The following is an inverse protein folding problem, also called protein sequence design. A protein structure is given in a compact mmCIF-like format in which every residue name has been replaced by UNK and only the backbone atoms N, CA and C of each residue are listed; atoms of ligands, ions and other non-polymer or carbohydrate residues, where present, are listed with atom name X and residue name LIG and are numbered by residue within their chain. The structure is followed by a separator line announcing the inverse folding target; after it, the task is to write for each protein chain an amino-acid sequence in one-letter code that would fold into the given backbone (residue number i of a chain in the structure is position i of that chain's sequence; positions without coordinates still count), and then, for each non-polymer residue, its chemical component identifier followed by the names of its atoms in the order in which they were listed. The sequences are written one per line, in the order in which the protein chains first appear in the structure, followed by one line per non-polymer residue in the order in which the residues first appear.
data_IF_149799063463
#
_entry.id   IF_149799063463
#
_cell.length_a   1.000
_cell.length_b   1.000
_cell.length_c   1.000
_cell.angle_alpha   90.00
_cell.angle_beta   90.00
_cell.angle_gamma   90.00
#
_symmetry.space_group_name_H-M   'P 1'
#
loop_
_entity.id
_entity.type
_entity.pdbx_description
1 polymer ?
#
# COMPACT_ATOMS: atom_id res chain seq x y z
N UNK A 1 56.65 -16.83 -62.82
CA UNK A 1 57.69 -16.20 -63.81
C UNK A 1 57.40 -14.88 -63.51
N UNK A 2 58.76 -13.77 -63.30
CA UNK A 2 58.93 -12.99 -63.64
C UNK A 2 57.94 -11.83 -64.06
N UNK A 3 58.25 -10.65 -62.75
CA UNK A 3 58.01 -8.85 -63.18
C UNK A 3 57.33 -8.64 -64.24
N UNK A 4 56.80 -7.14 -63.93
CA UNK A 4 57.49 -5.75 -63.52
C UNK A 4 56.49 -4.68 -63.79
N UNK A 5 56.48 -3.82 -63.40
CA UNK A 5 55.71 -2.34 -63.55
C UNK A 5 55.53 -1.13 -62.56
N UNK A 6 55.93 -0.42 -62.59
CA UNK A 6 55.98 0.49 -61.65
C UNK A 6 56.28 1.88 -63.24
N UNK A 7 55.03 2.79 -62.59
CA UNK A 7 55.02 4.00 -62.77
C UNK A 7 53.95 4.79 -62.42
N UNK A 8 53.91 5.91 -61.79
CA UNK A 8 54.46 6.98 -61.21
C UNK A 8 54.21 8.02 -62.89
N UNK A 9 53.16 9.21 -62.26
CA UNK A 9 53.18 10.60 -62.08
C UNK A 9 51.81 11.16 -62.20
N UNK A 10 51.65 12.19 -61.45
CA UNK A 10 51.98 13.34 -61.10
C UNK A 10 51.53 14.67 -61.97
N UNK A 11 50.73 15.61 -61.96
CA UNK A 11 50.36 16.84 -61.73
C UNK A 11 48.71 17.07 -61.91
N UNK A 12 48.58 17.70 -60.49
CA UNK A 12 48.32 19.46 -60.82
C UNK A 12 47.07 19.43 -61.77
N UNK A 13 45.87 20.33 -61.53
CA UNK A 13 45.65 21.70 -60.69
C UNK A 13 44.18 22.13 -60.27
N UNK A 14 44.40 22.87 -59.60
CA UNK A 14 43.49 23.65 -59.07
C UNK A 14 42.22 23.63 -60.00
N UNK A 15 40.84 24.08 -59.76
CA UNK A 15 40.20 25.50 -59.95
C UNK A 15 38.95 25.70 -58.84
N UNK A 16 39.04 26.19 -57.88
CA UNK A 16 37.50 26.89 -56.92
C UNK A 16 36.76 28.03 -58.26
N UNK A 17 36.04 28.16 -57.54
CA UNK A 17 34.72 28.92 -57.53
C UNK A 17 33.61 28.42 -58.28
N UNK A 18 32.48 28.47 -57.58
CA UNK A 18 31.56 28.74 -56.80
C UNK A 18 30.54 29.49 -57.87
N UNK A 19 28.81 28.94 -57.46
CA UNK A 19 27.86 29.47 -57.17
C UNK A 19 27.38 30.46 -58.49
N UNK A 20 26.14 30.00 -59.17
CA UNK A 20 24.97 30.93 -58.68
C UNK A 20 24.05 30.46 -60.06
N UNK A 21 22.81 29.75 -59.14
CA UNK A 21 21.22 29.40 -59.61
C UNK A 21 20.84 30.05 -60.97
N UNK A 22 20.09 29.04 -61.77
CA UNK A 22 18.81 29.07 -62.62
C UNK A 22 18.45 27.96 -62.69
N UNK A 23 16.91 27.63 -62.63
CA UNK A 23 16.05 26.37 -63.31
C UNK A 23 15.87 25.48 -62.28
N UNK A 24 14.72 25.44 -61.99
CA UNK A 24 13.66 24.65 -62.12
C UNK A 24 13.49 22.99 -62.34
N UNK A 25 13.92 22.05 -61.35
CA UNK A 25 12.93 21.02 -61.22
C UNK A 25 12.22 20.94 -59.71
N UNK A 26 10.38 20.30 -59.70
CA UNK A 26 9.48 20.53 -59.00
C UNK A 26 9.94 18.75 -57.74
N UNK A 27 9.70 19.45 -56.93
CA UNK A 27 10.01 19.00 -55.13
C UNK A 27 8.74 19.83 -54.60
N UNK A 28 7.22 19.21 -54.43
CA UNK A 28 6.54 19.57 -53.85
C UNK A 28 6.50 19.22 -52.30
N UNK A 29 6.26 20.56 -51.58
CA UNK A 29 6.52 20.06 -50.30
C UNK A 29 4.67 19.86 -50.17
N UNK A 30 4.81 18.40 -48.94
CA UNK A 30 3.30 18.60 -48.32
C UNK A 30 4.40 18.15 -46.92
N UNK A 31 3.83 19.10 -46.05
CA UNK A 31 3.59 18.59 -44.51
C UNK A 31 2.61 17.67 -44.33
N UNK A 32 3.33 16.21 -43.64
CA UNK A 32 2.37 15.66 -42.96
C UNK A 32 2.59 15.58 -41.38
N UNK A 33 1.84 16.49 -40.82
CA UNK A 33 1.77 15.62 -39.34
C UNK A 33 1.02 14.49 -39.13
N UNK A 34 2.03 13.70 -38.58
CA UNK A 34 1.81 12.54 -38.34
C UNK A 34 1.91 12.44 -37.10
N UNK A 35 0.83 12.73 -36.36
CA UNK A 35 0.56 12.19 -34.91
C UNK A 35 0.32 10.75 -35.53
N UNK A 36 1.08 9.52 -34.82
CA UNK A 36 1.24 8.42 -34.99
C UNK A 36 1.44 8.20 -33.71
N UNK A 37 0.10 7.18 -33.06
CA UNK A 37 0.27 6.27 -32.00
C UNK A 37 0.73 5.89 -30.63
N UNK A 38 0.87 6.71 -29.57
CA UNK A 38 1.00 5.76 -28.12
C UNK A 38 0.50 4.36 -28.14
N UNK A 39 1.55 3.70 -28.67
CA UNK A 39 0.84 2.22 -28.48
C UNK A 39 0.11 1.77 -26.56
N UNK A 40 -0.55 1.99 -27.01
CA UNK A 40 -1.68 1.56 -25.61
C UNK A 40 -0.56 0.71 -24.52
N UNK A 41 0.24 1.00 -24.07
CA UNK A 41 1.27 0.44 -23.52
C UNK A 41 0.25 -0.27 -22.01
N UNK A 42 0.15 -1.56 -21.87
CA UNK A 42 -0.30 -2.04 -20.53
C UNK A 42 1.02 -2.84 -19.66
N UNK A 43 0.33 -2.51 -18.52
CA UNK A 43 1.42 -3.73 -17.30
C UNK A 43 0.25 -4.57 -16.63
N UNK A 44 0.92 -6.05 -16.99
CA UNK A 44 -0.49 -7.06 -16.50
C UNK A 44 -0.50 -7.39 -15.24
N UNK A 45 -1.14 -7.30 -14.41
CA UNK A 45 -0.85 -7.18 -12.92
C UNK A 45 -2.07 -8.68 -12.85
N UNK A 46 -1.95 -9.33 -11.49
CA UNK A 46 -2.34 -10.82 -11.00
C UNK A 46 -2.99 -10.41 -10.28
N UNK A 47 -4.41 -10.66 -9.98
CA UNK A 47 -5.08 -10.61 -9.21
C UNK A 47 -5.64 -12.02 -8.52
N UNK A 48 -5.04 -12.13 -6.97
CA UNK A 48 -5.32 -13.51 -6.56
C UNK A 48 -5.17 -13.32 -5.35
N UNK A 49 -7.16 -13.60 -4.51
CA UNK A 49 -7.54 -13.01 -3.35
C UNK A 49 -8.96 -13.84 -3.60
N UNK A 50 -9.74 -13.92 -2.24
CA UNK A 50 -10.83 -14.24 -1.46
C UNK A 50 -11.34 -13.23 -1.56
N UNK A 51 -12.45 -12.57 -2.72
CA UNK A 51 -13.49 -11.83 -2.35
C UNK A 51 -14.72 -12.51 -1.32
N UNK A 52 -15.20 -11.64 -0.65
CA UNK A 52 -15.91 -11.86 0.55
C UNK A 52 -17.33 -12.03 0.02
N UNK A 53 -18.41 -13.11 0.72
CA UNK A 53 -19.70 -12.64 0.00
C UNK A 53 -20.40 -11.97 1.34
N UNK A 54 -21.72 -12.27 1.73
CA UNK A 54 -22.73 -11.90 2.43
C UNK A 54 -22.23 -12.69 4.11
N UNK A 55 -22.08 -13.78 3.96
CA UNK A 55 -21.92 -14.32 5.07
C UNK A 55 -20.65 -13.96 6.20
N UNK A 56 -21.04 -14.05 7.52
CA UNK A 56 -20.02 -13.67 8.30
C UNK A 56 -18.79 -14.65 8.57
N UNK A 57 -19.11 -15.44 8.75
CA UNK A 57 -18.39 -16.88 8.76
C UNK A 57 -17.27 -17.42 7.16
N UNK A 58 -17.70 -16.57 6.27
CA UNK A 58 -16.98 -16.37 4.86
C UNK A 58 -17.12 -17.50 4.04
N UNK A 59 -18.12 -18.79 4.82
CA UNK A 59 -18.23 -19.74 3.79
C UNK A 59 -18.92 -19.60 2.47
N UNK A 60 -18.95 -18.49 1.68
CA UNK A 60 -19.71 -17.82 0.71
C UNK A 60 -18.13 -16.80 -0.19
N UNK A 61 -17.31 -16.98 0.69
CA UNK A 61 -16.45 -16.14 -0.04
C UNK A 61 -15.75 -17.13 -1.87
N UNK A 62 -15.39 -15.88 -2.48
CA UNK A 62 -15.20 -17.01 -4.00
C UNK A 62 -13.78 -16.22 -3.60
N UNK A 63 -12.98 -17.21 -4.85
CA UNK A 63 -11.40 -17.20 -5.16
C UNK A 63 -11.64 -16.29 -6.90
N UNK A 64 -10.87 -15.02 -6.73
CA UNK A 64 -10.48 -14.12 -7.66
C UNK A 64 -9.30 -14.35 -8.16
N UNK A 65 -9.05 -15.00 -9.51
CA UNK A 65 -7.78 -15.28 -10.05
C UNK A 65 -8.10 -15.00 -11.33
N UNK A 66 -7.39 -13.94 -11.91
CA UNK A 66 -7.12 -13.13 -12.91
C UNK A 66 -5.79 -12.39 -13.67
N UNK A 67 -5.54 -12.33 -14.72
CA UNK A 67 -4.49 -11.18 -14.84
C UNK A 67 -5.52 -10.24 -15.58
N UNK A 68 -4.93 -8.80 -14.96
CA UNK A 68 -5.38 -7.62 -16.07
C UNK A 68 -4.68 -6.74 -16.49
N UNK A 69 -4.86 -6.42 -17.60
CA UNK A 69 -4.12 -5.51 -18.58
C UNK A 69 -4.31 -3.88 -17.94
N UNK A 70 -3.82 -3.08 -17.03
CA UNK A 70 -3.56 -2.00 -16.49
C UNK A 70 -3.13 -1.41 -17.71
N UNK A 71 -3.61 0.19 -18.00
CA UNK A 71 -3.06 0.85 -19.26
C UNK A 71 -1.81 1.40 -17.80
N UNK A 72 -0.77 1.63 -18.62
CA UNK A 72 0.32 2.32 -18.52
C UNK A 72 -0.31 3.89 -18.26
N UNK A 73 0.26 4.74 -17.05
CA UNK A 73 0.29 5.97 -16.19
C UNK A 73 -1.25 6.50 -16.17
N UNK A 74 -2.25 5.48 -16.02
CA UNK A 74 -3.13 6.10 -15.69
C UNK A 74 -3.69 7.66 -14.96
N UNK A 75 -4.07 8.41 -15.69
CA UNK A 75 -4.46 9.61 -15.06
C UNK A 75 -5.99 9.45 -13.78
N UNK A 76 -6.55 8.63 -14.21
CA UNK A 76 -7.65 8.64 -13.27
C UNK A 76 -7.52 7.09 -12.29
N UNK A 77 -7.48 7.50 -11.23
CA UNK A 77 -7.26 6.37 -10.15
C UNK A 77 -8.33 6.77 -9.11
N UNK A 78 -9.11 5.33 -9.10
CA UNK A 78 -9.75 5.56 -7.68
C UNK A 78 -8.98 4.81 -6.97
N UNK A 79 -8.86 4.69 -5.26
CA UNK A 79 -8.32 4.56 -4.69
C UNK A 79 -8.82 4.27 -3.23
N UNK A 80 -9.39 2.91 -3.11
CA UNK A 80 -10.11 2.55 -1.82
C UNK A 80 -9.21 1.74 -0.59
N UNK A 81 -7.53 1.82 -0.71
CA UNK A 81 -6.56 1.20 0.06
C UNK A 81 -5.77 2.49 0.55
N UNK A 82 -5.98 3.15 1.67
CA UNK A 82 -4.83 4.02 2.41
C UNK A 82 -3.59 3.69 2.55
N UNK A 83 -2.98 2.15 2.27
CA UNK A 83 -1.36 2.06 2.39
C UNK A 83 -1.33 2.77 0.78
N UNK A 84 -1.81 1.88 0.33
CA UNK A 84 -1.62 2.47 -1.50
C UNK A 84 -1.80 3.40 -1.56
N UNK A 85 -2.69 4.61 -1.03
CA UNK A 85 -2.79 6.07 -1.40
C UNK A 85 -1.05 6.79 -0.81
N UNK A 86 -0.77 6.33 0.27
CA UNK A 86 0.28 6.99 0.97
C UNK A 86 1.51 6.12 0.07
N UNK A 87 1.52 4.86 -0.33
CA UNK A 87 2.53 4.86 -1.57
C UNK A 87 2.50 5.32 -2.62
N UNK A 88 1.30 5.59 -3.53
CA UNK A 88 1.21 6.85 -4.38
C UNK A 88 2.02 8.53 -4.59
N UNK A 89 1.34 9.03 -3.07
CA UNK A 89 1.62 9.89 -2.55
C UNK A 89 3.23 9.85 -2.27
N UNK A 90 3.87 9.21 -2.24
CA UNK A 90 5.32 9.30 -1.61
C UNK A 90 6.24 9.07 -3.09
N UNK A 91 5.46 8.63 -4.10
CA UNK A 91 6.32 8.31 -5.40
C UNK A 91 5.38 9.72 -6.10
N UNK A 92 4.84 11.00 -5.60
CA UNK A 92 4.46 12.02 -6.23
C UNK A 92 3.12 11.86 -7.23
N UNK A 93 2.69 10.77 -7.11
CA UNK A 93 0.92 10.73 -7.85
C UNK A 93 -0.42 11.09 -7.59
N UNK A 94 0.15 12.25 -6.40
CA UNK A 94 -1.11 12.89 -6.42
C UNK A 94 -1.88 13.45 -7.33
N UNK A 95 -1.59 14.09 -8.44
CA UNK A 95 -2.47 14.10 -9.36
C UNK A 95 -3.19 12.99 -10.11
N UNK A 96 -2.26 11.78 -9.76
CA UNK A 96 -3.31 10.87 -10.71
C UNK A 96 -4.43 10.41 -9.94
N UNK A 97 -4.43 10.40 -8.55
CA UNK A 97 -5.81 10.55 -7.63
C UNK A 97 -6.92 11.00 -7.96
N UNK A 98 -8.14 10.55 -8.34
CA UNK A 98 -9.22 11.33 -8.79
C UNK A 98 -9.74 11.24 -7.12
N UNK A 99 -10.55 9.71 -6.69
CA UNK A 99 -11.07 9.88 -5.84
C UNK A 99 -11.60 8.75 -4.99
N UNK A 100 -11.11 8.51 -3.53
CA UNK A 100 -11.08 7.81 -2.19
C UNK A 100 -12.19 8.47 -1.51
N UNK A 101 -11.84 7.15 -0.53
CA UNK A 101 -13.30 7.52 0.59
C UNK A 101 -12.70 8.03 1.53
N UNK A 102 -13.63 9.02 2.18
CA UNK A 102 -13.08 10.34 3.27
C UNK A 102 -13.41 9.84 4.45
N UNK A 103 -14.50 9.44 3.87
CA UNK A 103 -15.63 9.24 5.07
C UNK A 103 -16.83 10.38 5.44
N UNK A 104 -17.82 10.43 6.26
CA UNK A 104 -18.29 11.61 6.54
C UNK A 104 -17.51 12.52 6.85
N UNK A 105 -17.36 13.84 6.71
CA UNK A 105 -16.85 15.42 6.88
C UNK A 105 -15.18 14.83 6.89
N UNK A 106 -14.85 14.31 6.52
CA UNK A 106 -13.45 13.44 5.82
C UNK A 106 -12.88 13.10 6.73
N UNK A 107 -13.18 12.36 8.58
CA UNK A 107 -12.54 11.48 9.60
C UNK A 107 -12.00 10.55 9.26
N UNK A 108 -12.28 9.75 8.02
CA UNK A 108 -11.97 8.36 8.00
C UNK A 108 -10.63 8.59 7.49
N UNK A 109 -9.67 9.56 7.51
CA UNK A 109 -8.35 9.94 6.73
C UNK A 109 -7.49 9.59 8.01
N UNK A 110 -6.35 9.34 7.97
CA UNK A 110 -5.15 9.51 8.76
C UNK A 110 -4.67 10.35 8.53
N UNK A 111 -4.13 11.23 9.80
CA UNK A 111 -3.51 12.67 9.57
C UNK A 111 -2.41 12.61 8.24
N UNK A 112 -1.46 11.71 8.13
CA UNK A 112 -0.70 11.71 7.43
C UNK A 112 -1.22 11.61 5.93
N UNK A 113 -2.62 11.38 5.54
CA UNK A 113 -3.14 11.52 4.23
C UNK A 113 -4.35 13.01 4.30
N UNK A 114 -3.79 13.94 5.00
CA UNK A 114 -4.89 15.10 5.32
C UNK A 114 -4.68 16.09 3.97
N UNK A 115 -3.80 16.06 3.17
CA UNK A 115 -3.91 16.57 1.70
C UNK A 115 -4.61 15.93 0.77
N UNK A 116 -5.68 14.72 1.01
CA UNK A 116 -6.74 13.85 0.27
C UNK A 116 -8.04 14.70 0.80
N UNK A 117 -8.07 15.44 1.69
CA UNK A 117 -9.24 15.82 2.01
C UNK A 117 -10.08 16.85 1.03
N UNK A 118 -9.02 17.70 0.32
CA UNK A 118 -8.96 18.94 -0.73
C UNK A 118 -10.41 18.25 -1.39
N UNK A 119 -11.14 19.60 -2.01
CA UNK A 119 -12.26 18.70 -2.85
C UNK A 119 -12.05 18.33 -4.04
N UNK A 120 -10.80 18.71 -4.66
CA UNK A 120 -10.65 18.24 -5.94
C UNK A 120 -10.84 16.39 -6.35
N UNK A 121 -10.36 16.15 -4.83
CA UNK A 121 -10.92 14.79 -4.41
C UNK A 121 -12.38 13.67 -4.28
N UNK A 122 -13.00 13.41 -5.07
CA UNK A 122 -14.17 12.95 -4.62
C UNK A 122 -14.05 11.96 -3.72
N UNK A 123 -14.94 12.31 -3.16
CA UNK A 123 -15.70 11.23 -1.48
C UNK A 123 -16.12 9.83 -2.04
N UNK A 124 -15.60 8.91 -2.22
CA UNK A 124 -16.66 8.04 -2.74
C UNK A 124 -17.31 7.33 -1.11
N UNK A 125 -17.42 7.69 -0.46
CA UNK A 125 -17.73 7.52 0.79
C UNK A 125 -17.04 6.79 1.78
N UNK A 126 -17.36 5.42 2.03
CA UNK A 126 -16.17 5.02 3.69
C UNK A 126 -15.49 3.94 2.94
N UNK A 127 -14.65 3.36 4.16
CA UNK A 127 -14.28 1.97 3.38
C UNK A 127 -14.92 0.72 3.56
N UNK A 128 -16.22 1.21 4.05
CA UNK A 128 -17.40 0.11 4.46
C UNK A 128 -18.37 -0.01 3.03
N UNK A 129 -18.68 1.36 2.99
CA UNK A 129 -19.56 1.73 2.05
C UNK A 129 -19.33 2.77 1.06
N UNK A 130 -18.96 2.37 -0.28
CA UNK A 130 -18.78 2.71 -1.47
C UNK A 130 -20.00 3.62 -2.09
N UNK A 131 -20.40 4.91 -2.27
CA UNK A 131 -20.15 5.73 -3.49
C UNK A 131 -20.11 5.35 -4.42
N UNK A 132 -20.54 4.24 -5.39
CA UNK A 132 -20.77 4.37 -6.37
C UNK A 132 -20.94 4.89 -7.55
N UNK A 133 -22.14 6.10 -7.49
CA UNK A 133 -22.13 7.72 -8.57
C UNK A 133 -20.85 8.21 -8.35
N UNK A 134 -20.07 8.52 -7.51
CA UNK A 134 -18.95 8.95 -7.04
C UNK A 134 -17.81 8.13 -7.56
N UNK A 135 -17.48 7.02 -7.78
CA UNK A 135 -16.81 5.90 -8.79
C UNK A 135 -17.30 6.24 -10.04
N UNK A 136 -18.33 6.65 -10.88
CA UNK A 136 -18.57 6.50 -12.65
C UNK A 136 -18.29 8.18 -12.38
N UNK A 137 -19.00 8.98 -11.43
CA UNK A 137 -18.15 10.27 -11.69
C UNK A 137 -16.54 10.44 -12.18
N UNK A 138 -15.62 9.76 -11.27
CA UNK A 138 -14.21 9.96 -11.35
C UNK A 138 -13.40 9.50 -12.91
N UNK A 139 -14.54 8.52 -13.60
CA UNK A 139 -14.22 8.41 -14.70
C UNK A 139 -12.86 7.85 -14.85
N UNK A 140 -12.79 6.41 -14.08
CA UNK A 140 -11.14 5.77 -13.67
C UNK A 140 -11.09 5.06 -14.89
N UNK A 141 -9.21 4.63 -14.72
CA UNK A 141 -8.86 3.71 -15.39
C UNK A 141 -8.38 2.82 -14.82
N UNK A 142 -8.63 2.61 -13.50
CA UNK A 142 -7.86 1.63 -12.64
C UNK A 142 -8.26 2.18 -11.22
N UNK A 143 -9.11 1.17 -10.59
CA UNK A 143 -9.65 1.01 -9.02
C UNK A 143 -8.47 0.11 -8.39
N UNK A 144 -8.17 0.75 -7.47
CA UNK A 144 -7.20 0.05 -6.36
C UNK A 144 -8.15 -0.60 -5.11
N UNK A 145 -8.29 -1.78 -5.10
CA UNK A 145 -9.12 -2.23 -4.17
C UNK A 145 -8.46 -3.54 -3.25
N UNK A 146 -8.84 -3.69 -1.77
CA UNK A 146 -8.14 -4.26 -0.74
C UNK A 146 -9.18 -4.89 -0.22
N UNK A 147 -8.95 -5.81 1.18
CA UNK A 147 -9.89 -6.78 1.71
C UNK A 147 -11.29 -6.16 2.01
N UNK A 148 -11.51 -4.66 2.52
CA UNK A 148 -12.96 -4.38 2.84
C UNK A 148 -13.31 -3.84 1.37
N UNK A 149 -12.57 -4.02 0.73
CA UNK A 149 -13.93 -3.19 -0.77
C UNK A 149 -13.87 -4.24 -1.50
N UNK A 150 -12.89 -5.06 -1.59
CA UNK A 150 -12.91 -6.68 -2.15
C UNK A 150 -13.85 -7.87 -1.66
N UNK A 151 -15.46 -7.68 -2.24
CA UNK A 151 -16.22 -8.21 -2.13
C UNK A 151 -17.49 -8.54 -2.97
N UNK A 152 -18.12 -9.67 -3.59
CA UNK A 152 -19.00 -9.41 -4.76
C UNK A 152 -19.69 -8.69 -5.06
N UNK A 153 -20.67 -7.99 -4.26
CA UNK A 153 -21.32 -6.89 -4.51
C UNK A 153 -20.62 -6.02 -4.85
N UNK A 154 -19.50 -5.52 -4.64
CA UNK A 154 -18.74 -4.10 -4.81
C UNK A 154 -17.73 -4.69 -6.04
N UNK A 155 -17.30 -5.28 -6.90
CA UNK A 155 -17.27 -6.26 -7.54
C UNK A 155 -18.05 -5.95 -8.58
N UNK A 156 -19.27 -6.29 -8.90
CA UNK A 156 -20.29 -6.56 -9.57
C UNK A 156 -20.79 -4.97 -10.08
N UNK A 157 -20.53 -4.04 -8.91
CA UNK A 157 -21.34 -2.17 -8.63
C UNK A 157 -19.98 -1.54 -9.14
N UNK A 158 -18.83 -2.17 -8.77
CA UNK A 158 -17.66 -1.86 -9.50
C UNK A 158 -17.82 -1.85 -11.34
N UNK A 159 -18.38 -2.60 -11.64
CA UNK A 159 -18.31 -3.36 -13.22
C UNK A 159 -19.72 -2.23 -13.88
N UNK A 160 -20.42 -1.90 -13.18
CA UNK A 160 -21.38 -0.78 -13.77
C UNK A 160 -21.20 0.39 -13.65
N UNK A 161 -20.44 0.77 -12.31
CA UNK A 161 -20.35 2.30 -12.57
C UNK A 161 -18.77 2.49 -13.57
N UNK A 162 -18.57 1.34 -13.67
CA UNK A 162 -16.80 2.07 -14.33
C UNK A 162 -16.74 0.58 -15.35
N UNK A 163 -17.35 0.52 -16.17
CA UNK A 163 -16.94 -0.66 -17.52
C UNK A 163 -15.76 -1.23 -17.32
N UNK A 164 -15.35 0.35 -18.14
CA UNK A 164 -13.98 -0.11 -18.31
C UNK A 164 -12.25 -0.01 -17.87
N UNK A 165 -12.93 0.22 -16.64
CA UNK A 165 -11.59 0.57 -15.33
C UNK A 165 -11.40 -1.00 -15.05
N UNK A 166 -9.73 -0.89 -14.76
CA UNK A 166 -9.22 -2.30 -13.95
C UNK A 166 -9.15 -2.23 -12.79
N UNK A 167 -10.04 -3.29 -12.69
CA UNK A 167 -9.83 -3.14 -10.84
C UNK A 167 -8.42 -4.19 -10.30
N UNK A 168 -7.81 -3.45 -9.62
CA UNK A 168 -6.37 -3.76 -9.18
C UNK A 168 -6.68 -3.99 -7.46
N UNK A 169 -6.27 -5.36 -7.72
CA UNK A 169 -6.23 -5.92 -5.96
C UNK A 169 -4.85 -5.40 -5.14
N UNK A 170 -4.43 -5.14 -4.40
CA UNK A 170 -3.55 -4.78 -3.08
C UNK A 170 -3.58 -4.60 -2.06
N UNK A 171 -4.66 -5.66 -1.72
CA UNK A 171 -4.52 -6.36 -0.38
C UNK A 171 -3.21 -7.24 -0.13
N UNK A 172 -3.06 -7.50 1.26
CA UNK A 172 -1.34 -8.02 1.99
C UNK A 172 -2.05 -9.39 2.02
N UNK A 173 -1.25 -10.43 2.20
CA UNK A 173 -1.22 -12.06 2.79
C UNK A 173 -0.49 -11.65 4.41
N UNK A 174 -1.26 -11.25 5.15
CA UNK A 174 -0.28 -11.69 6.41
C UNK A 174 0.29 -12.60 6.63
N UNK A 175 0.28 -13.87 6.01
CA UNK A 175 1.55 -14.98 6.33
C UNK A 175 2.53 -15.01 5.16
N UNK A 176 2.86 -13.80 4.42
CA UNK A 176 3.62 -13.16 3.63
C UNK A 176 3.77 -11.69 3.25
N UNK A 177 3.69 -11.03 4.67
CA UNK A 177 3.59 -9.93 4.61
C UNK A 177 4.01 -8.89 3.58
N UNK A 178 5.75 -9.29 4.28
CA UNK A 178 6.76 -7.83 3.86
C UNK A 178 6.96 -8.18 1.95
N UNK A 179 6.79 -9.25 1.74
CA UNK A 179 6.73 -9.80 0.31
C UNK A 179 5.44 -8.97 -0.71
N UNK A 180 4.56 -9.18 0.20
CA UNK A 180 3.13 -8.43 -0.30
C UNK A 180 3.12 -6.97 -0.46
N UNK A 181 3.82 -6.77 0.50
CA UNK A 181 4.13 -5.24 0.70
C UNK A 181 4.66 -4.34 -0.41
N UNK A 182 6.13 -5.62 -0.94
CA UNK A 182 7.05 -5.23 -1.72
C UNK A 182 6.13 -5.29 -2.87
N UNK A 183 5.51 -6.20 -2.81
CA UNK A 183 5.15 -6.98 -4.55
C UNK A 183 4.26 -5.63 -5.00
N UNK A 184 3.26 -5.43 -4.17
CA UNK A 184 1.95 -3.83 -4.36
C UNK A 184 2.76 -2.58 -4.99
N UNK A 185 3.94 -2.35 -4.00
CA UNK A 185 4.39 -1.12 -4.28
C UNK A 185 5.50 -1.46 -5.58
N UNK A 186 5.88 -2.67 -5.85
CA UNK A 186 6.62 -2.54 -7.27
C UNK A 186 5.68 -2.73 -8.79
N UNK A 187 4.47 -2.89 -8.11
CA UNK A 187 3.62 -3.10 -8.82
C UNK A 187 3.30 -1.82 -9.52
N UNK A 188 3.08 -0.75 -8.42
CA UNK A 188 2.64 0.69 -8.61
C UNK A 188 4.04 1.30 -9.07
N UNK A 189 5.06 0.95 -9.23
CA UNK A 189 6.08 1.35 -10.13
C UNK A 189 5.85 0.97 -11.04
N UNK A 190 5.69 0.06 -11.63
CA UNK A 190 5.51 -0.69 -12.81
C UNK A 190 4.33 0.32 -14.09
N UNK A 191 3.18 -0.06 -13.11
CA UNK A 191 2.41 1.04 -13.58
C UNK A 191 1.84 2.46 -13.78
N UNK A 192 2.93 2.87 -12.96
CA UNK A 192 3.55 4.66 -12.92
C UNK A 192 4.84 5.19 -13.35
N UNK A 193 5.75 4.09 -13.91
CA UNK A 193 6.66 5.01 -14.30
C UNK A 193 7.93 5.26 -13.48
N UNK A 194 7.68 4.90 -11.83
CA UNK A 194 8.35 4.74 -10.77
C UNK A 194 9.17 3.67 -10.29
N UNK A 195 9.32 2.77 -10.99
CA UNK A 195 10.48 1.16 -10.82
C UNK A 195 11.41 1.91 -9.55
N UNK A 196 12.45 2.77 -10.14
CA UNK A 196 13.21 3.57 -8.74
C UNK A 196 12.86 3.89 -7.78
N UNK A 197 11.82 4.68 -7.66
CA UNK A 197 11.12 4.62 -6.26
C UNK A 197 10.66 4.05 -5.64
N UNK A 198 9.93 2.87 -6.15
CA UNK A 198 9.71 1.39 -5.96
C UNK A 198 10.63 0.95 -5.07
N UNK A 199 11.44 0.45 -6.11
CA UNK A 199 13.17 0.30 -5.18
C UNK A 199 13.68 0.72 -4.19
N UNK A 200 13.50 2.40 -4.37
CA UNK A 200 14.03 3.01 -2.97
C UNK A 200 13.33 2.79 -1.49
N UNK A 201 11.64 2.48 -2.07
CA UNK A 201 10.58 2.51 -0.79
C UNK A 201 10.70 0.41 -0.28
N UNK A 202 11.15 -0.27 -1.25
CA UNK A 202 11.42 -1.80 -0.83
C UNK A 202 12.68 -1.80 0.14
N UNK A 203 13.76 -1.28 -0.42
CA UNK A 203 14.82 -0.92 0.37
C UNK A 203 14.64 -0.70 1.54
N UNK A 204 14.34 0.79 1.53
CA UNK A 204 13.94 1.54 2.61
C UNK A 204 13.09 0.53 4.41
N UNK A 205 12.29 -0.06 3.68
CA UNK A 205 12.01 -1.36 4.56
C UNK A 205 12.60 -1.93 5.02
N UNK A 206 13.78 -2.95 3.48
CA UNK A 206 14.28 -3.95 4.37
C UNK A 206 15.31 -3.70 5.36
N UNK A 207 15.25 -2.24 5.12
CA UNK A 207 16.43 -1.46 6.25
C UNK A 207 15.24 -0.74 7.59
N UNK A 208 14.08 -0.68 7.93
CA UNK A 208 13.87 -0.47 8.75
C UNK A 208 13.52 -1.75 9.38
N UNK A 209 13.02 -2.63 9.11
CA UNK A 209 12.72 -4.66 9.45
C UNK A 209 14.50 -4.79 10.10
N UNK A 210 15.37 -4.54 9.57
CA UNK A 210 16.71 -4.92 10.29
C UNK A 210 17.02 -4.13 11.16
N UNK A 211 16.63 -2.88 10.95
CA UNK A 211 17.17 -2.31 12.26
C UNK A 211 16.52 -2.91 13.62
N UNK A 212 15.38 -2.53 13.41
CA UNK A 212 14.31 -3.01 14.59
C UNK A 212 14.42 -4.19 14.74
N UNK A 213 14.81 -5.22 14.20
CA UNK A 213 14.90 -6.46 14.83
C UNK A 213 16.40 -6.86 15.61
N UNK A 214 17.62 -5.75 14.90
CA UNK A 214 18.28 -5.92 15.98
C UNK A 214 17.93 -5.57 17.38
N UNK A 215 17.42 -4.62 17.48
CA UNK A 215 16.79 -3.75 18.60
C UNK A 215 15.66 -5.04 19.48
N UNK A 216 15.01 -5.44 18.59
CA UNK A 216 14.30 -6.73 19.30
C UNK A 216 15.34 -8.04 20.36
N UNK A 217 16.88 -8.47 19.64
CA UNK A 217 17.37 -9.20 20.17
C UNK A 217 17.70 -8.85 21.95
N UNK A 218 17.93 -7.55 21.95
CA UNK A 218 17.87 -7.40 23.03
C UNK A 218 16.25 -7.30 24.29
N UNK A 219 15.63 -7.58 23.66
CA UNK A 219 14.21 -7.90 24.41
C UNK A 219 13.43 -9.13 24.09
N UNK A 220 14.47 -10.01 23.71
CA UNK A 220 13.97 -11.83 23.92
C UNK A 220 12.97 -12.52 24.92
N UNK A 221 13.34 -11.62 26.15
CA UNK A 221 12.82 -12.36 27.04
C UNK A 221 11.78 -11.25 28.13
N UNK A 222 11.24 -9.71 26.79
CA UNK A 222 10.39 -9.12 27.27
C UNK A 222 9.21 -9.53 26.78
N UNK A 223 8.53 -10.55 27.03
CA UNK A 223 7.41 -11.15 26.29
C UNK A 223 6.11 -9.77 25.81
N UNK A 224 5.52 -9.79 24.62
CA UNK A 224 5.30 -8.68 24.07
C UNK A 224 3.55 -9.18 23.83
N UNK A 225 2.59 -8.43 23.68
CA UNK A 225 1.13 -8.16 23.85
C UNK A 225 0.33 -7.95 22.82
N UNK A 226 0.12 -7.80 21.58
CA UNK A 226 -0.62 -6.96 21.09
C UNK A 226 -2.43 -6.87 21.57
N UNK A 227 -2.75 -5.91 22.14
CA UNK A 227 -4.23 -5.40 22.25
C UNK A 227 -4.97 -4.78 21.13
N UNK A 228 -6.11 -5.02 20.47
CA UNK A 228 -7.12 -4.35 20.16
C UNK A 228 -8.11 -3.82 21.58
N UNK A 229 -8.45 -2.69 21.65
CA UNK A 229 -9.45 -2.13 22.55
C UNK A 229 -10.60 -2.12 21.53
N UNK A 230 -11.96 -2.46 21.50
CA UNK A 230 -13.29 -1.89 21.06
C UNK A 230 -14.47 -1.60 21.82
N UNK A 231 -14.91 -0.61 22.36
CA UNK A 231 -16.09 -0.73 22.81
C UNK A 231 -15.69 -1.61 24.64
N UNK A 232 -14.68 -1.62 24.71
CA UNK A 232 -14.22 -2.06 26.56
C UNK A 232 -13.96 -3.30 26.03
N UNK A 233 -14.10 -4.13 25.24
CA UNK A 233 -13.38 -5.22 24.75
C UNK A 233 -12.13 -5.50 24.44
N UNK A 234 -11.36 -6.77 24.45
CA UNK A 234 -9.65 -6.80 24.47
C UNK A 234 -10.39 -8.45 23.36
N UNK A 235 -9.82 -7.76 22.20
CA UNK A 235 -9.17 -9.02 21.42
C UNK A 235 -7.34 -8.73 21.21
N UNK A 236 -6.64 -10.06 21.49
CA UNK A 236 -4.98 -10.67 20.90
C UNK A 236 -5.11 -10.85 19.52
N UNK A 237 -3.94 -10.99 18.87
CA UNK A 237 -3.60 -11.44 17.79
C UNK A 237 -1.81 -12.14 17.86
N UNK A 238 -2.19 -13.02 16.87
CA UNK A 238 -0.56 -14.20 17.32
C UNK A 238 -0.04 -13.53 15.90
N UNK A 239 1.30 -14.33 15.84
CA UNK A 239 2.22 -14.27 14.98
C UNK A 239 1.61 -15.17 13.80
N UNK A 240 1.69 -14.32 12.35
CA UNK A 240 0.89 -15.10 11.20
C UNK A 240 -0.54 -14.43 10.70
N UNK A 241 -0.68 -13.49 11.89
CA UNK A 241 -2.23 -12.63 11.59
C UNK A 241 -2.12 -11.59 11.70
N UNK A 242 -3.08 -10.71 10.62
CA UNK A 242 -2.89 -9.44 10.83
C UNK A 242 -1.84 -8.26 11.63
N UNK A 243 -2.86 -7.97 12.71
CA UNK A 243 -1.86 -6.97 13.26
C UNK A 243 -0.35 -7.71 13.82
N UNK A 244 -0.46 -8.77 14.80
CA UNK A 244 0.61 -9.98 15.19
C UNK A 244 1.60 -9.97 14.37
N UNK A 245 1.36 -10.36 12.89
CA UNK A 245 2.26 -10.48 11.88
C UNK A 245 3.56 -9.19 12.00
N UNK A 246 2.67 -8.18 12.03
CA UNK A 246 3.65 -6.99 11.96
C UNK A 246 4.55 -7.33 12.89
N UNK A 247 3.93 -6.96 14.48
CA UNK A 247 4.63 -7.19 15.87
C UNK A 247 5.73 -8.56 15.98
N UNK A 248 5.68 -9.43 15.18
CA UNK A 248 5.86 -10.92 15.99
C UNK A 248 6.96 -10.98 14.71
N UNK A 249 6.38 -11.53 13.58
CA UNK A 249 7.24 -11.95 12.60
C UNK A 249 8.28 -10.77 11.59
N UNK A 250 7.64 -9.94 11.36
CA UNK A 250 8.19 -8.92 10.83
C UNK A 250 9.23 -7.66 11.65
N UNK A 251 8.54 -7.55 12.85
CA UNK A 251 9.33 -6.54 13.95
C UNK A 251 10.45 -7.81 14.93
N UNK A 252 9.62 -8.67 15.25
CA UNK A 252 10.58 -9.65 15.93
C UNK A 252 10.36 -9.50 17.14
N UNK A 253 9.42 -9.41 17.82
CA UNK A 253 9.21 -9.29 19.55
C UNK A 253 8.56 -10.65 19.37
N UNK A 254 8.79 -10.90 20.32
CA UNK A 254 8.44 -12.11 21.19
C UNK A 254 7.63 -12.14 21.46
N UNK A 255 5.91 -13.30 21.25
CA UNK A 255 4.16 -13.24 21.52
C UNK A 255 4.23 -13.77 23.41
N UNK A 256 3.91 -12.92 23.80
CA UNK A 256 3.40 -13.69 25.32
C UNK A 256 2.45 -15.42 25.63
N UNK A 257 1.76 -15.42 24.08
CA UNK A 257 1.12 -16.12 23.59
C UNK A 257 1.21 -16.62 22.13
N UNK A 258 1.73 -18.33 22.31
CA UNK A 258 2.27 -18.75 20.70
C UNK A 258 0.86 -19.38 20.03
N UNK A 259 -0.42 -19.41 20.96
CA UNK A 259 -1.35 -20.33 20.77
C UNK A 259 -2.73 -19.48 20.61
N UNK A 260 -2.78 -18.30 19.93
CA UNK A 260 -3.76 -17.44 19.01
C UNK A 260 -4.30 -18.13 18.24
N UNK A 261 -5.59 -18.17 18.35
CA UNK A 261 -6.62 -18.25 16.77
C UNK A 261 -6.46 -17.03 15.81
N UNK A 262 -5.84 -17.80 14.74
CA UNK A 262 -6.20 -16.70 13.61
C UNK A 262 -7.51 -16.14 13.14
N UNK A 263 -8.01 -15.33 13.05
CA UNK A 263 -9.19 -14.72 13.17
C UNK A 263 -9.29 -13.04 12.52
N UNK A 264 -10.16 -12.29 11.69
CA UNK A 264 -9.75 -11.65 11.20
C UNK A 264 -9.93 -10.26 12.46
N UNK A 265 -10.61 -10.80 13.37
CA UNK A 265 -11.21 -10.18 14.31
C UNK A 265 -10.34 -10.28 15.90
N UNK A 266 -9.15 -11.08 15.54
CA UNK A 266 -8.52 -11.76 16.95
C UNK A 266 -9.30 -12.50 17.38
N UNK A 267 -8.62 -12.72 18.69
CA UNK A 267 -8.95 -14.02 19.63
C UNK A 267 -9.81 -12.84 20.66
N UNK A 268 -10.61 -12.95 21.42
CA UNK A 268 -11.48 -12.41 22.22
C UNK A 268 -10.76 -12.97 23.59
N UNK A 269 -10.42 -11.80 24.26
CA UNK A 269 -10.09 -12.03 25.80
C UNK A 269 -9.97 -11.21 27.06
N UNK A 270 -9.89 -12.04 27.91
CA UNK A 270 -10.25 -10.96 29.33
C UNK A 270 -8.75 -10.55 29.78
N UNK A 271 -9.68 -9.69 30.91
CA UNK A 271 -8.38 -8.55 31.80
C UNK A 271 -7.97 -10.25 32.34
N UNK A 272 -8.45 -10.89 33.30
CA UNK A 272 -7.64 -12.18 33.71
C UNK A 272 -7.08 -13.02 33.12
N UNK A 273 -7.06 -13.17 31.55
CA UNK A 273 -6.22 -13.98 30.43
C UNK A 273 -4.71 -12.77 30.34
N UNK A 274 -4.83 -11.85 30.31
CA UNK A 274 -4.06 -10.60 30.22
C UNK A 274 -2.75 -10.56 31.65
N UNK A 275 -3.33 -10.66 32.80
CA UNK A 275 -3.13 -10.98 34.26
C UNK A 275 -2.21 -12.36 33.84
N UNK A 276 -2.94 -13.53 33.34
CA UNK A 276 -2.44 -15.09 33.35
C UNK A 276 -1.03 -14.57 32.32
N UNK A 277 -1.19 -14.29 31.01
CA UNK A 277 -0.27 -13.92 30.46
C UNK A 277 1.48 -13.61 31.11
N UNK A 278 0.88 -12.35 31.88
CA UNK A 278 1.83 -11.10 32.51
C UNK A 278 2.97 -10.67 31.14
N UNK A 279 2.18 -10.01 30.21
CA UNK A 279 3.24 -9.38 29.39
C UNK A 279 4.56 -8.69 30.12
N UNK A 280 5.24 -8.21 29.17
CA UNK A 280 6.42 -7.18 29.70
C UNK A 280 5.74 -6.01 29.12
N UNK A 281 5.27 -6.30 27.74
CA UNK A 281 5.18 -5.21 26.64
C UNK A 281 3.99 -5.51 26.15
N UNK A 282 2.86 -4.45 26.36
CA UNK A 282 1.92 -4.62 25.59
C UNK A 282 1.64 -3.13 24.14
N UNK A 283 1.25 -3.30 23.63
CA UNK A 283 0.71 -3.18 22.28
C UNK A 283 -0.52 -2.60 22.10
N UNK A 284 -1.17 -1.45 22.53
CA UNK A 284 -2.64 -1.16 22.07
C UNK A 284 -2.78 -0.47 21.27
N UNK A 285 -4.13 -0.82 20.69
CA UNK A 285 -4.94 0.05 19.67
C UNK A 285 -5.98 0.43 20.03
N UNK A 286 -6.88 1.38 19.98
CA UNK A 286 -8.02 1.42 20.24
C UNK A 286 -8.95 1.83 18.87
N UNK A 287 -9.97 0.30 18.52
CA UNK A 287 -10.78 1.00 17.05
C UNK A 287 -11.52 1.70 17.10
N UNK A 288 -12.28 2.25 18.64
CA UNK A 288 -13.16 3.72 18.79
C UNK A 288 -12.69 4.97 18.11
N UNK A 289 -11.35 4.67 18.45
CA UNK A 289 -10.59 6.27 17.70
C UNK A 289 -10.52 5.78 16.31
N UNK A 290 -9.81 4.73 15.79
CA UNK A 290 -9.38 4.76 13.95
C UNK A 290 -10.68 5.30 13.29
N UNK A 291 -12.54 4.63 14.52
CA UNK A 291 -13.46 5.32 13.47
C UNK A 291 -14.11 6.47 13.92
N UNK A 292 -13.44 7.04 14.31
CA UNK A 292 -13.93 8.52 14.64
C UNK A 292 -14.73 8.94 16.44
N UNK A 293 -15.40 7.51 16.47
CA UNK A 293 -15.44 7.63 17.98
C UNK A 293 -14.73 7.54 19.51
N UNK A 294 -15.53 7.64 20.61
CA UNK A 294 -14.42 7.76 21.89
C UNK A 294 -13.65 6.59 21.82
N UNK A 295 -12.56 7.43 22.55
CA UNK A 295 -11.61 5.95 23.31
C UNK A 295 -12.08 5.16 24.54
N UNK A 296 -12.20 4.09 24.53
CA UNK A 296 -12.06 3.59 26.02
C UNK A 296 -10.65 2.62 26.23
N UNK A 297 -9.75 2.57 25.65
CA UNK A 297 -8.79 2.27 25.80
C UNK A 297 -8.12 2.20 27.41
N UNK A 298 -8.28 3.79 27.75
CA UNK A 298 -8.29 4.15 29.27
C UNK A 298 -8.44 3.08 30.38
N UNK A 299 -10.02 3.24 29.81
CA UNK A 299 -10.84 2.14 31.03
C UNK A 299 -10.27 0.53 31.13
N UNK A 300 -10.24 0.18 29.70
CA UNK A 300 -10.17 -1.23 29.39
C UNK A 300 -8.51 -1.60 30.09
N UNK A 301 -7.62 -0.64 29.75
CA UNK A 301 -5.91 -1.12 30.40
C UNK A 301 -6.17 -0.57 31.59
N UNK A 302 -6.88 0.27 32.32
CA UNK A 302 -6.96 0.66 33.77
C UNK A 302 -7.68 0.34 34.75
N UNK A 303 -7.50 -1.08 34.82
CA UNK A 303 -8.50 -1.55 35.92
C UNK A 303 -7.66 -2.87 36.87
N UNK A 304 -8.36 -3.01 37.96
CA UNK A 304 -7.80 -3.59 39.35
C UNK A 304 -7.11 -5.01 39.27
N UNK A 305 -7.74 -5.42 38.08
CA UNK A 305 -6.97 -6.91 37.35
C UNK A 305 -6.11 -7.08 37.07
N UNK A 306 -5.70 -6.01 36.16
CA UNK A 306 -4.19 -5.63 35.34
C UNK A 306 -3.24 -5.22 35.84
N UNK A 307 -3.93 -4.48 37.52
CA UNK A 307 -2.45 -3.13 37.38
C UNK A 307 -1.16 -3.63 38.05
N UNK A 308 -1.13 -5.28 38.15
CA UNK A 308 0.34 -5.62 38.66
C UNK A 308 0.68 -6.96 37.72
N UNK A 309 0.68 -6.26 35.92
CA UNK A 309 0.93 -7.19 34.84
C UNK A 309 2.50 -6.16 34.73
N UNK A 310 3.16 -7.21 34.50
CA UNK A 310 4.42 -6.14 34.14
C UNK A 310 4.92 -4.80 33.33
N UNK A 311 3.96 -4.97 32.38
CA UNK A 311 3.92 -4.23 31.44
C UNK A 311 3.16 -2.73 32.00
N UNK A 312 2.08 -2.70 32.50
CA UNK A 312 1.55 -2.03 33.15
C UNK A 312 2.37 -1.54 34.31
N UNK A 313 3.26 -1.99 35.31
CA UNK A 313 3.59 -1.11 36.48
C UNK A 313 5.18 -0.86 36.20
N UNK A 314 5.33 -1.06 34.68
CA UNK A 314 6.89 -0.80 34.41
C UNK A 314 6.38 0.23 33.28
N UNK A 315 5.14 1.02 33.06
CA UNK A 315 4.43 2.40 32.26
C UNK A 315 4.84 1.61 30.63
N UNK A 316 5.21 0.20 30.13
CA UNK A 316 5.32 -0.39 28.76
C UNK A 316 4.09 -1.09 28.18
N UNK A 317 2.63 0.50 28.23
CA UNK A 317 1.64 0.14 27.24
C UNK A 317 1.84 0.94 26.42
N UNK A 318 2.42 0.70 24.95
CA UNK A 318 2.57 1.88 23.72
C UNK A 318 1.29 1.91 22.86
N UNK A 319 0.24 2.93 23.45
CA UNK A 319 -0.86 3.27 22.70
C UNK A 319 -0.24 3.91 20.96
N UNK A 320 -1.07 2.93 20.29
CA UNK A 320 -0.30 3.23 18.71
C UNK A 320 -1.35 3.68 17.87
N UNK A 321 -1.04 4.55 17.23
CA UNK A 321 -2.07 5.20 15.98
C UNK A 321 -3.48 4.07 15.61
N UNK A 322 -4.43 4.44 16.09
CA UNK A 322 -5.59 3.62 15.80
C UNK A 322 -5.67 3.57 14.10
N UNK A 323 -5.10 4.72 12.77
CA UNK A 323 -5.64 5.04 11.64
C UNK A 323 -4.28 4.25 11.14
N UNK A 324 -3.32 4.61 11.91
CA UNK A 324 -2.53 3.86 10.87
C UNK A 324 -2.30 2.23 10.74
N UNK A 325 -2.66 2.07 12.24
CA UNK A 325 -2.40 0.14 11.89
C UNK A 325 -4.48 0.06 11.55
N UNK A 326 -5.20 0.59 12.27
CA UNK A 326 -6.41 -0.52 11.47
C UNK A 326 -6.95 -0.05 10.42
N UNK A 327 -6.52 1.17 9.25
CA UNK A 327 -7.32 1.50 7.92
C UNK A 327 -6.16 1.76 7.00
N UNK A 328 -5.08 1.97 7.44
CA UNK A 328 -3.89 2.15 6.40
C UNK A 328 -3.07 1.07 6.84
N UNK A 329 -2.92 0.25 7.19
CA UNK A 329 -2.37 -1.07 7.44
C UNK A 329 -2.50 -1.69 5.80
N UNK A 330 -0.62 -2.76 5.47
CA UNK A 330 -0.92 -3.28 3.96
C UNK A 330 -0.52 -2.45 3.25
N UNK A 331 0.74 -1.70 3.06
CA UNK A 331 1.52 -1.18 1.84
C UNK A 331 3.03 -0.68 2.78
N UNK A 332 4.02 -1.05 1.93
CA UNK A 332 5.71 -0.17 1.91
C UNK A 332 5.42 0.43 3.10
N UNK A 333 5.17 1.95 2.58
CA UNK A 333 5.13 3.34 3.71
C UNK A 333 4.66 2.89 4.91
N UNK A 334 3.70 2.42 4.56
CA UNK A 334 2.69 3.03 6.47
C UNK A 334 3.07 1.64 7.42
N UNK A 335 3.81 0.43 6.58
CA UNK A 335 4.45 -0.52 7.27
C UNK A 335 6.11 0.21 7.76
N UNK A 336 6.51 1.20 7.14
CA UNK A 336 7.42 1.86 7.71
C UNK A 336 7.00 2.60 8.54
N UNK A 337 6.34 3.45 8.36
CA UNK A 337 5.64 4.19 9.78
C UNK A 337 5.36 3.86 10.64
N UNK A 338 4.86 2.49 10.96
CA UNK A 338 4.54 1.53 11.93
C UNK A 338 5.79 1.05 13.17
N UNK A 339 6.93 0.59 11.92
CA UNK A 339 8.20 0.54 12.63
C UNK A 339 8.43 1.85 13.43
N UNK A 340 8.33 2.73 12.54
CA UNK A 340 8.81 4.63 13.22
C UNK A 340 8.71 4.69 13.98
N UNK A 341 6.99 4.47 14.24
CA UNK A 341 6.16 4.55 15.61
C UNK A 341 6.67 3.96 16.57
N UNK A 342 6.52 2.56 16.61
CA UNK A 342 7.41 1.45 17.61
C UNK A 342 8.76 1.80 17.83
N UNK A 343 9.60 2.22 17.33
CA UNK A 343 11.10 2.58 17.26
C UNK A 343 10.83 3.74 18.30
N UNK A 344 9.96 4.56 18.73
CA UNK A 344 10.01 5.91 18.87
C UNK A 344 8.88 5.28 20.17
N UNK A 345 8.41 4.70 20.34
CA UNK A 345 7.72 4.31 21.63
C UNK A 345 8.77 3.30 22.77
N UNK A 346 9.99 2.53 21.94
CA UNK A 346 10.57 1.86 22.93
C UNK A 346 11.45 2.64 23.39
N UNK A 347 12.04 4.14 22.96
CA UNK A 347 12.80 5.18 23.08
C UNK A 347 12.38 5.75 24.82
N UNK A 348 11.15 5.55 24.93
CA UNK A 348 10.33 6.26 26.22
C UNK A 348 10.31 5.06 27.60
#
# INVERSE_FOLDING_TARGET
MKKLGLLLVVGLMFLLVACSNGGSDDKKNSEADSKGESSNKTVKVENNYQASGEKRDGSDAKAVKETVEVPKNPKNAVVFDYGTLDTMKEMGLEDKVKALPKGEGNKSLPDFLSDFKDEKYLNTGSLKEVNFDKVAEAKPEVIYISGRTANQKNLDEFKKAAPDAKVVYVGVDDKDEVNSLKKNTETLGKIYDKEDKAKSLTKKLDDKIAGIKDKTKDLKDNKALFLLVNEGELSTFGSGERFGAMIFDTMGFTPADDNIKNSKHGQNVTNEYVAEKNPSIIFAMDRGQAIGGKSTAKNALGNDVIKDVDAIKDNKVYELDPKLWYFASGSTTTAIKQIEEVEKALEK
#
